data_IF_628917231502
#
_entry.id   IF_628917231502
#
_cell.length_a   1.000
_cell.length_b   1.000
_cell.length_c   1.000
_cell.angle_alpha   90.00
_cell.angle_beta   90.00
_cell.angle_gamma   90.00
#
_symmetry.space_group_name_H-M   'P 1'
#
loop_
_entity.id
_entity.type
_entity.pdbx_description
1 polymer ?
#
# COMPACT_ATOMS: atom_id res chain seq x y z
N UNK A 1 26.62 3.01 -5.68
CA UNK A 1 25.49 3.38 -4.52
C UNK A 1 25.52 1.68 -3.61
N UNK A 2 25.88 1.39 -2.85
CA UNK A 2 25.57 -0.26 -1.85
C UNK A 2 24.30 -0.53 -1.44
N UNK A 3 23.55 -1.67 -1.84
CA UNK A 3 22.31 -1.34 -0.85
C UNK A 3 22.73 -1.72 0.70
N UNK A 4 23.57 -2.50 1.26
CA UNK A 4 24.37 -2.55 1.66
C UNK A 4 24.65 -1.60 2.80
N UNK A 5 24.78 -0.45 2.77
CA UNK A 5 25.06 0.76 3.61
C UNK A 5 24.12 1.99 3.17
N UNK A 6 22.84 1.73 2.70
CA UNK A 6 22.24 2.64 2.10
C UNK A 6 21.20 2.64 1.74
N UNK A 7 19.28 3.06 1.94
CA UNK A 7 18.46 2.70 1.95
C UNK A 7 17.82 3.41 0.48
N UNK A 8 18.25 4.30 0.27
CA UNK A 8 18.35 4.80 -1.07
C UNK A 8 18.43 3.61 -2.56
N UNK A 9 19.91 3.05 -1.84
CA UNK A 9 19.99 1.91 -2.64
C UNK A 9 19.53 0.46 -2.62
N UNK A 10 18.86 0.96 -1.78
CA UNK A 10 18.16 -0.69 -1.65
C UNK A 10 16.55 -0.25 -2.24
N UNK A 11 16.21 0.96 -2.46
CA UNK A 11 14.86 1.18 -3.08
C UNK A 11 15.25 1.04 -4.54
N UNK A 12 16.74 1.77 -5.18
CA UNK A 12 16.96 1.70 -6.32
C UNK A 12 17.08 0.28 -6.83
N UNK A 13 17.59 -0.33 -6.27
CA UNK A 13 18.37 -1.98 -6.31
C UNK A 13 16.62 -2.69 -6.86
N UNK A 14 15.80 -2.39 -5.61
CA UNK A 14 14.48 -3.16 -6.00
C UNK A 14 13.76 -2.71 -7.10
N UNK A 15 13.55 -1.31 -7.68
CA UNK A 15 13.08 -0.81 -9.32
C UNK A 15 13.91 -1.13 -10.21
N UNK A 16 15.34 -1.47 -9.94
CA UNK A 16 16.00 -2.14 -11.07
C UNK A 16 15.73 -3.62 -11.19
N UNK A 17 15.42 -4.13 -9.99
CA UNK A 17 16.01 -5.60 -10.10
C UNK A 17 13.85 -6.19 -10.58
N UNK A 18 13.20 -5.32 -10.20
CA UNK A 18 11.57 -5.67 -10.63
C UNK A 18 11.38 -5.02 -12.13
N UNK A 19 11.69 -3.74 -12.53
CA UNK A 19 11.93 -3.47 -13.47
C UNK A 19 12.32 -4.68 -15.27
N UNK A 20 13.48 -5.58 -14.78
CA UNK A 20 14.17 -6.34 -14.98
C UNK A 20 13.30 -7.36 -15.18
N UNK A 21 12.08 -7.82 -14.30
CA UNK A 21 11.01 -8.64 -14.58
C UNK A 21 9.98 -8.42 -14.90
N UNK A 22 9.99 -7.11 -15.48
CA UNK A 22 9.06 -6.66 -16.78
C UNK A 22 7.57 -5.91 -16.00
N UNK A 23 7.98 -5.74 -14.82
CA UNK A 23 7.47 -4.49 -14.01
C UNK A 23 7.33 -2.56 -14.44
N UNK A 24 6.27 -2.49 -14.80
CA UNK A 24 6.52 -0.89 -14.86
C UNK A 24 6.73 -0.21 -13.22
N UNK A 25 8.25 0.41 -13.42
CA UNK A 25 8.42 1.04 -12.19
C UNK A 25 7.02 2.30 -12.11
N UNK A 26 6.66 2.08 -11.02
CA UNK A 26 5.48 3.13 -10.99
C UNK A 26 6.02 4.59 -9.73
N UNK A 27 5.23 5.59 -9.67
CA UNK A 27 5.78 6.90 -8.34
C UNK A 27 4.68 6.32 -7.09
N UNK A 28 5.06 7.23 -5.97
CA UNK A 28 4.10 6.70 -4.66
C UNK A 28 2.87 7.55 -5.59
N UNK A 29 1.46 6.85 -4.47
CA UNK A 29 0.14 7.78 -4.78
C UNK A 29 0.66 9.16 -3.99
N UNK A 30 -0.08 10.00 -4.64
CA UNK A 30 -0.03 11.42 -3.77
C UNK A 30 -1.07 12.17 -3.35
N UNK A 31 -1.31 10.77 -2.76
CA UNK A 31 -2.72 10.88 -1.64
C UNK A 31 -2.39 9.76 0.09
N UNK A 32 -3.10 10.51 0.44
CA UNK A 32 -2.60 9.48 2.31
C UNK A 32 -2.74 8.15 2.02
N UNK A 33 -1.92 7.35 2.46
CA UNK A 33 -2.68 5.58 2.05
C UNK A 33 -2.04 5.11 3.07
N UNK A 34 -2.63 3.53 3.37
CA UNK A 34 -2.44 3.26 4.99
C UNK A 34 -1.39 1.97 4.25
N UNK A 35 -1.40 1.48 2.86
CA UNK A 35 -0.72 0.77 2.24
C UNK A 35 -0.58 0.39 0.60
N UNK A 36 0.77 0.12 0.16
CA UNK A 36 0.48 0.23 -1.16
C UNK A 36 -0.60 -0.51 -2.14
N UNK A 37 -1.16 -1.50 -1.09
CA UNK A 37 -2.49 -2.34 -1.93
C UNK A 37 -3.77 -0.89 -2.05
N UNK A 38 -3.71 -0.09 -1.75
CA UNK A 38 -4.44 1.18 -1.91
C UNK A 38 -4.19 1.94 -3.03
N UNK A 39 -3.04 1.78 -3.47
CA UNK A 39 -2.88 2.84 -4.57
C UNK A 39 -3.51 1.78 -5.49
N UNK A 40 -4.24 3.45 -6.50
CA UNK A 40 -4.48 2.56 -7.42
C UNK A 40 -4.69 1.88 -8.80
N UNK A 41 -3.22 1.57 -8.53
CA UNK A 41 -2.42 0.61 -9.68
C UNK A 41 -2.28 -0.41 -9.23
N UNK A 42 -2.71 -1.08 -7.37
CA UNK A 42 -2.87 -2.33 -6.85
C UNK A 42 -4.16 -2.42 -7.28
N UNK A 43 -5.01 -1.89 -6.21
CA UNK A 43 -6.53 -1.92 -5.79
C UNK A 43 -7.51 -2.44 -7.11
N UNK A 44 -7.57 -1.17 -8.24
CA UNK A 44 -8.46 -1.61 -9.40
C UNK A 44 -7.73 -2.22 -10.50
N UNK A 45 -6.19 -1.97 -10.63
CA UNK A 45 -5.65 -2.79 -11.15
C UNK A 45 -5.97 -3.97 -11.16
N UNK A 46 -5.69 -4.68 -9.97
CA UNK A 46 -6.25 -5.97 -9.56
C UNK A 46 -7.84 -6.71 -10.16
N UNK A 47 -8.38 -5.56 -10.72
CA UNK A 47 -10.12 -6.07 -11.26
C UNK A 47 -9.88 -6.25 -12.45
N UNK A 48 -10.77 -7.02 -13.25
CA UNK A 48 -10.96 -7.26 -14.84
C UNK A 48 -9.71 -8.21 -15.33
N UNK A 49 -10.17 -8.75 -16.85
CA UNK A 49 -9.18 -9.45 -16.80
C UNK A 49 -7.93 -9.00 -17.67
N UNK A 50 -7.55 -7.58 -17.91
CA UNK A 50 -6.63 -7.23 -18.25
C UNK A 50 -5.13 -7.78 -17.48
N UNK A 51 -4.01 -8.40 -17.72
CA UNK A 51 -2.30 -8.59 -17.17
C UNK A 51 -2.44 -7.20 -16.42
N UNK A 52 -1.44 -7.34 -15.39
CA UNK A 52 -0.84 -6.04 -15.37
C UNK A 52 0.48 -6.65 -14.25
N UNK A 53 1.45 -5.44 -14.17
CA UNK A 53 2.68 -5.84 -14.10
C UNK A 53 3.38 -4.27 -13.26
N UNK A 54 3.01 -4.38 -11.55
CA UNK A 54 3.99 -2.99 -11.70
C UNK A 54 4.72 -2.50 -10.15
N UNK A 55 5.69 -2.48 -10.08
CA UNK A 55 6.05 -2.22 -8.59
C UNK A 55 6.68 -1.02 -8.44
N UNK A 56 6.57 -0.10 -7.05
CA UNK A 56 6.86 1.26 -6.47
C UNK A 56 6.91 1.51 -5.36
N UNK A 57 7.53 2.09 -4.95
CA UNK A 57 7.66 2.57 -3.29
C UNK A 57 5.97 3.44 -2.95
N UNK A 58 5.97 2.78 -1.80
CA UNK A 58 4.59 3.86 -1.39
C UNK A 58 4.56 3.83 0.30
N UNK A 59 5.04 5.22 0.63
CA UNK A 59 5.07 6.07 1.88
C UNK A 59 3.68 5.75 2.25
N UNK A 60 3.60 5.12 3.54
CA UNK A 60 2.20 4.96 4.27
C UNK A 60 2.01 5.39 5.40
N UNK A 61 0.78 5.63 5.71
CA UNK A 61 0.73 6.10 6.67
C UNK A 61 -0.66 5.43 7.54
N UNK A 62 0.18 4.85 8.73
CA UNK A 62 -1.08 4.51 10.07
C UNK A 62 -0.54 5.45 11.00
N UNK A 63 -2.13 6.10 11.36
CA UNK A 63 -1.96 7.11 12.82
C UNK A 63 -1.85 6.27 14.23
N UNK A 64 -2.57 5.13 13.82
CA UNK A 64 -2.72 4.38 15.16
C UNK A 64 -0.96 4.07 15.93
N UNK A 65 -0.60 3.52 14.89
CA UNK A 65 1.08 3.27 14.89
C UNK A 65 2.21 3.87 15.66
N UNK A 66 1.78 5.91 15.65
CA UNK A 66 2.69 6.21 15.96
C UNK A 66 3.29 6.03 17.58
N UNK A 67 4.68 6.31 17.62
CA UNK A 67 5.50 6.40 18.67
C UNK A 67 6.29 7.23 19.42
N UNK A 68 5.64 8.63 18.88
CA UNK A 68 6.47 9.88 19.16
C UNK A 68 7.76 9.62 19.42
N UNK A 69 8.77 8.64 17.93
CA UNK A 69 9.93 9.08 17.84
C UNK A 69 11.12 7.63 18.83
N UNK A 70 9.95 7.07 19.34
CA UNK A 70 10.50 6.27 21.04
C UNK A 70 10.95 4.99 20.82
N UNK A 71 10.06 4.55 19.89
CA UNK A 71 9.64 3.21 19.34
C UNK A 71 10.90 2.75 18.20
N UNK A 72 11.99 1.75 18.25
CA UNK A 72 13.01 1.52 17.27
C UNK A 72 12.56 1.10 16.21
N UNK A 73 10.60 0.83 16.05
CA UNK A 73 10.51 -0.27 15.07
C UNK A 73 9.31 0.04 14.37
N UNK A 74 8.51 0.80 15.14
CA UNK A 74 7.57 1.19 14.86
C UNK A 74 7.36 2.29 14.16
N UNK A 75 6.15 2.91 13.23
CA UNK A 75 6.01 3.78 12.46
C UNK A 75 4.91 4.00 12.43
N UNK A 76 4.53 5.73 12.39
CA UNK A 76 3.08 6.66 11.79
C UNK A 76 3.28 6.14 10.14
N UNK A 77 4.42 6.76 9.75
CA UNK A 77 4.68 7.15 8.03
C UNK A 77 6.22 6.00 8.09
N UNK A 78 6.00 5.14 7.16
CA UNK A 78 6.92 3.90 6.69
C UNK A 78 6.66 3.76 5.44
N UNK A 79 8.19 3.38 4.39
CA UNK A 79 7.55 2.65 3.02
C UNK A 79 7.86 1.56 3.10
N UNK A 80 6.76 0.83 2.48
CA UNK A 80 6.67 0.02 1.77
C UNK A 80 7.43 -0.51 0.32
N UNK A 81 7.56 -0.78 -0.02
CA UNK A 81 7.99 -1.19 -1.51
C UNK A 81 6.75 -2.32 -1.59
N UNK A 82 6.61 -1.51 -2.92
CA UNK A 82 5.30 -2.80 -3.30
C UNK A 82 5.20 -3.41 -4.67
N UNK A 83 4.93 -4.42 -5.07
CA UNK A 83 4.74 -5.20 -6.93
C UNK A 83 3.28 -6.00 -6.59
N UNK A 84 2.40 -5.95 -7.92
CA UNK A 84 1.59 -6.09 -8.38
C UNK A 84 2.08 -7.34 -9.42
N UNK A 85 1.62 -8.59 -9.56
CA UNK A 85 2.34 -9.45 -10.60
C UNK A 85 0.54 -10.31 -11.02
N UNK A 86 -0.35 -9.40 -12.42
CA UNK A 86 -1.12 -10.05 -12.74
C UNK A 86 -1.25 -10.67 -14.35
N UNK A 87 -1.61 -11.97 -14.28
CA UNK A 87 -1.28 -13.06 -13.88
C UNK A 87 -0.44 -13.88 -12.44
N UNK A 88 -0.53 -13.73 -11.36
CA UNK A 88 -0.01 -14.72 -10.32
C UNK A 88 1.46 -15.63 -11.05
N UNK A 89 2.41 -15.39 -11.21
CA UNK A 89 3.39 -15.94 -11.67
C UNK A 89 3.22 -17.26 -10.59
N UNK A 90 3.89 -18.36 -11.50
CA UNK A 90 4.06 -19.72 -10.29
C UNK A 90 5.42 -20.24 -9.40
N UNK A 91 6.60 -19.14 -10.03
CA UNK A 91 7.77 -18.97 -9.45
C UNK A 91 7.46 -17.63 -8.59
N UNK A 92 6.63 -16.59 -8.32
CA UNK A 92 6.41 -15.45 -7.18
C UNK A 92 7.82 -15.53 -5.88
N UNK A 93 7.64 -16.87 -5.10
CA UNK A 93 8.91 -16.67 -4.08
C UNK A 93 10.16 -17.07 -4.52
N UNK A 94 10.25 -17.61 -5.88
CA UNK A 94 12.03 -17.42 -6.16
C UNK A 94 11.64 -16.18 -7.23
N UNK A 95 11.57 -15.36 -7.62
CA UNK A 95 10.72 -13.88 -7.68
C UNK A 95 11.29 -13.04 -6.26
N UNK A 96 10.63 -13.30 -5.11
CA UNK A 96 10.95 -12.37 -3.78
C UNK A 96 12.45 -12.85 -3.29
N UNK A 97 12.91 -14.18 -3.41
CA UNK A 97 13.80 -14.73 -2.31
C UNK A 97 15.28 -14.02 -3.84
N UNK A 98 15.04 -13.75 -4.83
CA UNK A 98 16.19 -13.52 -5.43
C UNK A 98 16.07 -11.44 -5.24
N UNK A 99 14.82 -10.85 -5.09
CA UNK A 99 14.78 -9.69 -4.86
C UNK A 99 15.66 -9.39 -3.95
N UNK A 100 15.83 -10.12 -2.63
CA UNK A 100 15.96 -10.15 -1.28
C UNK A 100 18.00 -10.27 -1.56
N UNK A 101 18.10 -11.52 -2.36
CA UNK A 101 19.55 -11.45 -2.72
C UNK A 101 20.42 -10.37 -3.27
N UNK A 102 19.10 -9.58 -4.05
CA UNK A 102 20.01 -8.34 -4.42
C UNK A 102 20.35 -7.11 -4.23
N UNK A 103 19.14 -7.11 -2.67
CA UNK A 103 19.68 -5.79 -2.13
C UNK A 103 20.46 -6.10 -0.71
N UNK A 104 21.00 -7.19 -1.05
CA UNK A 104 22.26 -7.84 0.19
C UNK A 104 22.13 -8.81 1.10
N UNK A 105 20.95 -9.22 1.08
CA UNK A 105 20.16 -10.15 2.05
C UNK A 105 20.23 -11.73 1.82
N UNK A 106 21.43 -12.24 2.13
CA UNK A 106 21.70 -13.40 1.68
C UNK A 106 20.30 -14.29 2.36
N UNK A 107 19.50 -15.50 1.76
CA UNK A 107 18.50 -16.15 2.47
C UNK A 107 19.44 -17.73 2.96
N UNK A 108 21.05 -17.49 2.89
CA UNK A 108 21.86 -18.62 3.68
C UNK A 108 22.28 -18.57 5.01
N UNK A 109 22.14 -17.13 5.09
CA UNK A 109 22.98 -16.62 6.43
C UNK A 109 21.39 -16.42 7.15
N UNK A 110 20.51 -15.71 6.40
CA UNK A 110 19.26 -15.53 7.80
C UNK A 110 18.47 -16.23 7.63
N UNK A 111 17.67 -16.77 8.43
CA UNK A 111 16.45 -17.12 8.60
C UNK A 111 15.27 -16.98 8.07
N UNK A 112 14.98 -17.03 6.43
CA UNK A 112 13.52 -17.02 6.31
C UNK A 112 12.72 -17.87 5.71
N UNK A 113 11.30 -17.02 6.61
CA UNK A 113 10.75 -18.37 6.67
C UNK A 113 9.48 -18.29 6.52
N UNK A 114 8.29 -18.74 5.27
CA UNK A 114 7.26 -18.32 5.04
C UNK A 114 6.11 -18.92 5.95
N UNK A 115 5.02 -18.16 6.77
CA UNK A 115 4.47 -18.73 7.61
C UNK A 115 2.90 -18.26 6.97
N UNK A 116 2.32 -19.14 7.57
CA UNK A 116 0.51 -19.05 6.59
C UNK A 116 0.14 -17.82 7.32
N UNK A 117 -0.54 -17.29 6.50
CA UNK A 117 -1.11 -15.77 7.09
C UNK A 117 -2.23 -15.71 6.11
N UNK A 118 -3.67 -15.83 6.37
CA UNK A 118 -4.68 -15.09 5.23
C UNK A 118 -4.29 -13.42 5.62
N UNK A 119 -4.83 -12.77 4.37
CA UNK A 119 -4.88 -11.33 4.36
C UNK A 119 -6.16 -10.52 4.03
N UNK A 120 -6.35 -9.68 4.90
CA UNK A 120 -8.01 -8.89 4.79
C UNK A 120 -7.59 -7.42 5.05
N UNK A 121 -8.20 -6.54 4.06
CA UNK A 121 -8.61 -5.16 4.41
C UNK A 121 -10.25 -5.12 4.00
N UNK A 122 -10.78 -5.46 5.50
CA UNK A 122 -11.88 -4.74 5.15
C UNK A 122 -12.85 -3.68 5.14
N UNK A 123 -11.66 -2.34 4.91
CA UNK A 123 -12.62 -1.30 4.10
C UNK A 123 -12.27 -0.82 2.89
N UNK A 124 -11.30 -1.81 2.39
CA UNK A 124 -11.44 -2.45 0.79
C UNK A 124 -12.45 -3.39 0.23
N UNK A 125 -12.94 -4.60 1.46
CA UNK A 125 -13.56 -5.40 0.78
C UNK A 125 -12.43 -6.23 0.36
N UNK A 126 -11.68 -6.17 0.92
CA UNK A 126 -10.17 -7.60 -0.22
C UNK A 126 -9.55 -8.29 0.35
N UNK A 127 -9.70 -9.26 -0.06
CA UNK A 127 -8.60 -10.51 0.97
C UNK A 127 -8.27 -11.67 0.00
N UNK A 128 -7.34 -11.90 0.62
CA UNK A 128 -6.40 -13.26 -0.31
C UNK A 128 -5.71 -14.19 0.60
N UNK A 129 -5.62 -15.02 -0.04
CA UNK A 129 -4.43 -16.20 0.51
C UNK A 129 -2.76 -15.74 0.67
N UNK A 130 -2.33 -16.08 1.69
CA UNK A 130 -0.78 -15.95 1.88
C UNK A 130 0.19 -16.31 2.52
N UNK A 131 1.14 -15.41 2.42
CA UNK A 131 2.34 -15.71 3.89
C UNK A 131 2.92 -14.69 4.77
N UNK A 132 2.71 -14.33 5.49
CA UNK A 132 4.01 -13.30 6.16
C UNK A 132 5.29 -14.12 5.87
N UNK A 133 6.53 -13.27 5.46
CA UNK A 133 7.54 -13.52 5.27
C UNK A 133 8.44 -13.42 6.76
N UNK A 134 9.02 -14.21 7.16
CA UNK A 134 10.02 -13.56 8.67
C UNK A 134 11.55 -14.18 8.25
N UNK A 135 11.85 -12.53 8.91
CA UNK A 135 13.77 -12.68 8.47
C UNK A 135 14.32 -12.52 10.22
N UNK A 136 15.02 -13.75 10.69
CA UNK A 136 15.97 -13.44 11.72
C UNK A 136 14.44 -13.18 12.50
N UNK A 137 12.77 -13.83 12.79
CA UNK A 137 12.64 -12.97 13.72
C UNK A 137 11.76 -12.11 14.19
N UNK A 138 11.81 -11.28 12.80
CA UNK A 138 10.76 -10.44 12.80
C UNK A 138 9.68 -10.38 10.94
N UNK A 139 8.77 -10.04 10.92
CA UNK A 139 8.30 -10.06 9.66
C UNK A 139 8.88 -8.82 8.67
N UNK A 140 9.26 -9.31 7.68
CA UNK A 140 9.73 -8.16 6.72
C UNK A 140 9.20 -8.17 5.16
N UNK A 141 8.02 -9.34 5.03
CA UNK A 141 7.34 -8.95 3.65
C UNK A 141 5.66 -9.15 4.15
N UNK A 142 4.97 -9.12 3.08
CA UNK A 142 3.88 -9.98 3.29
C UNK A 142 3.96 -10.49 1.74
N UNK A 143 3.03 -11.71 1.57
CA UNK A 143 2.90 -12.39 0.19
C UNK A 143 0.99 -11.96 0.42
N UNK A 144 0.15 -12.02 -0.63
CA UNK A 144 -1.11 -11.94 -0.90
C UNK A 144 -1.43 -12.18 -2.30
N UNK A 145 -2.32 -13.16 -2.55
CA UNK A 145 -2.62 -13.95 -3.50
C UNK A 145 -4.34 -13.03 -3.51
N UNK A 146 -4.39 -12.36 -4.10
CA UNK A 146 -5.93 -11.59 -4.10
C UNK A 146 -7.17 -12.84 -4.73
N UNK A 147 -8.42 -13.24 -3.66
CA UNK A 147 -9.41 -13.39 -4.33
C UNK A 147 -10.47 -12.78 -4.49
N UNK A 148 -10.41 -11.38 -4.02
CA UNK A 148 -11.42 -10.75 -3.49
C UNK A 148 -10.57 -9.30 -3.27
N UNK A 149 -11.15 -8.25 -4.52
CA UNK A 149 -10.92 -6.43 -4.04
C UNK A 149 -12.20 -5.89 -4.33
N UNK A 150 -12.46 -4.74 -3.52
CA UNK A 150 -13.23 -3.96 -3.76
C UNK A 150 -14.96 -5.04 -3.47
N UNK A 151 -15.40 -6.28 -3.03
CA UNK A 151 -15.94 -7.03 -2.96
C UNK A 151 -16.29 -8.06 -4.27
N UNK A 152 -15.50 -7.77 -5.21
CA UNK A 152 -15.21 -8.12 -6.45
C UNK A 152 -14.46 -9.28 -6.84
N UNK A 153 -14.60 -10.79 -7.05
CA UNK A 153 -13.73 -11.47 -7.21
C UNK A 153 -12.25 -11.32 -8.43
N UNK A 154 -11.37 -11.42 -7.83
CA UNK A 154 -9.99 -11.00 -9.15
C UNK A 154 -10.32 -12.27 -9.70
N UNK A 155 -10.20 -12.42 -10.85
CA UNK A 155 -10.05 -13.12 -12.40
C UNK A 155 -9.38 -12.31 -13.64
N UNK A 156 -7.83 -12.52 -14.05
CA UNK A 156 -7.55 -14.18 -13.11
C UNK A 156 -6.36 -12.97 -11.66
N UNK A 157 -6.33 -14.21 -10.50
CA UNK A 157 -5.89 -13.99 -9.42
C UNK A 157 -4.73 -12.94 -9.59
N UNK A 158 -4.25 -12.22 -9.19
CA UNK A 158 -3.44 -11.11 -8.83
C UNK A 158 -2.14 -11.61 -7.54
N UNK A 159 -1.16 -11.75 -7.81
CA UNK A 159 -0.33 -11.74 -6.76
C UNK A 159 0.31 -10.37 -6.57
N UNK A 160 0.33 -9.98 -5.15
CA UNK A 160 0.98 -9.07 -4.53
C UNK A 160 2.19 -9.23 -3.48
N UNK A 161 3.03 -8.88 -3.21
CA UNK A 161 4.20 -8.36 -2.55
C UNK A 161 4.17 -6.97 -2.26
N UNK A 162 4.54 -7.50 -0.58
CA UNK A 162 4.82 -5.84 0.32
C UNK A 162 5.62 -6.15 0.72
N UNK A 163 7.07 -5.31 0.68
CA UNK A 163 8.21 -5.14 1.49
C UNK A 163 7.77 -3.94 2.37
N UNK A 164 8.77 -4.53 4.39
CA UNK A 164 8.78 -3.30 4.96
C UNK A 164 9.92 -3.25 5.00
N UNK A 165 10.05 -1.53 3.94
CA UNK A 165 12.01 -1.64 3.66
C UNK A 165 12.89 -1.13 4.96
N UNK A 166 11.61 -0.41 6.07
CA UNK A 166 13.09 -0.05 6.90
C UNK A 166 13.73 -1.51 7.45
N UNK A 167 12.47 -2.03 7.72
CA UNK A 167 12.62 -3.66 8.32
C UNK A 167 13.64 -4.96 8.00
N UNK A 168 13.84 -4.03 6.32
CA UNK A 168 14.95 -4.92 5.57
C UNK A 168 16.15 -4.41 5.47
N UNK A 169 16.14 -2.83 5.28
CA UNK A 169 17.53 -2.59 5.40
C UNK A 169 17.92 -2.30 7.11
N UNK A 170 17.61 -2.84 8.15
CA UNK A 170 17.76 -2.37 9.28
C UNK A 170 19.15 -4.22 9.52
N UNK A 171 18.20 -4.96 8.75
CA UNK A 171 19.12 -6.00 8.89
C UNK A 171 20.02 -5.95 8.12
N UNK A 172 19.70 -5.59 6.74
CA UNK A 172 20.86 -5.56 5.39
C UNK A 172 22.19 -4.61 5.88
N UNK A 173 22.05 -3.30 7.12
CA UNK A 173 22.79 -2.20 7.63
C UNK A 173 23.48 -3.01 8.92
N UNK A 174 22.30 -3.74 9.42
CA UNK A 174 22.98 -4.33 10.75
C UNK A 174 22.92 -2.88 11.95
N UNK A 175 21.86 -2.48 12.22
CA UNK A 175 21.44 -1.73 13.16
C UNK A 175 19.90 -1.86 14.20
N UNK A 176 19.56 -1.60 14.70
CA UNK A 176 18.73 -1.83 15.76
C UNK A 176 17.76 -0.98 16.09
N UNK A 177 17.84 0.38 15.30
CA UNK A 177 17.21 1.20 15.68
C UNK A 177 17.08 1.58 13.88
N UNK A 178 15.23 2.28 13.72
CA UNK A 178 15.34 2.26 12.02
C UNK A 178 15.55 3.92 12.19
N UNK A 179 15.60 5.01 13.47
CA UNK A 179 16.49 5.88 13.06
C UNK A 179 17.99 6.21 13.01
N UNK A 180 18.63 4.94 13.11
CA UNK A 180 20.12 4.90 12.83
C UNK A 180 20.55 4.59 11.46
N UNK A 181 19.43 4.09 11.01
CA UNK A 181 19.68 3.27 9.23
C UNK A 181 20.62 4.68 8.50
N UNK A 182 21.78 4.42 7.89
CA UNK A 182 22.46 5.37 6.67
C UNK A 182 21.36 5.39 5.45
N UNK A 183 20.70 6.65 5.43
CA UNK A 183 19.72 6.75 4.35
C UNK A 183 20.55 6.59 3.08
N UNK A 184 22.13 7.43 3.00
CA UNK A 184 21.94 8.32 1.37
C UNK A 184 23.69 7.32 1.59
N UNK A 185 23.97 6.42 2.41
CA UNK A 185 25.17 5.96 2.25
C UNK A 185 26.50 6.19 2.20
N UNK A 186 26.29 7.74 2.59
CA UNK A 186 27.45 8.43 3.08
C UNK A 186 28.17 8.45 4.16
N UNK A 187 29.31 8.89 4.98
CA UNK A 187 29.95 9.06 5.87
C UNK A 187 30.28 10.42 6.71
N UNK A 188 30.66 10.55 7.92
CA UNK A 188 31.17 11.64 8.32
C UNK A 188 30.26 12.70 8.10
N UNK A 189 30.21 13.80 8.05
CA UNK A 189 29.55 14.67 7.96
C UNK A 189 28.66 14.95 6.64
N UNK A 190 28.52 14.06 5.63
CA UNK A 190 27.70 14.21 4.67
C UNK A 190 26.47 12.61 5.06
N UNK A 191 26.86 12.02 5.75
CA UNK A 191 26.35 10.88 6.45
C UNK A 191 24.66 11.73 6.67
N UNK A 192 23.54 11.44 5.89
CA UNK A 192 22.10 11.42 6.54
C UNK A 192 21.64 10.44 6.92
N UNK A 193 21.21 10.30 8.48
CA UNK A 193 20.37 9.01 9.10
C UNK A 193 18.79 9.24 8.42
N UNK A 194 17.97 7.74 9.10
CA UNK A 194 17.03 7.94 8.52
C UNK A 194 16.16 8.99 9.71
N UNK A 195 16.52 9.48 10.72
CA UNK A 195 15.85 9.58 12.11
C UNK A 195 16.44 11.52 11.70
N UNK A 196 17.72 11.76 10.54
CA UNK A 196 17.58 13.16 10.36
C UNK A 196 16.86 14.10 9.46
N UNK A 197 15.88 12.68 8.84
CA UNK A 197 14.79 12.87 7.59
C UNK A 197 13.52 12.19 8.65
N UNK A 198 13.45 12.01 9.21
CA UNK A 198 11.87 11.68 9.98
C UNK A 198 11.81 11.43 11.34
N UNK A 199 12.36 11.99 12.22
CA UNK A 199 11.97 11.59 13.33
C UNK A 199 11.25 12.86 14.31
N UNK A 200 12.02 13.92 13.79
CA UNK A 200 10.95 15.25 13.92
C UNK A 200 9.62 15.00 13.73
N UNK A 201 9.50 14.89 11.94
CA UNK A 201 8.09 14.61 11.54
C UNK A 201 6.97 13.16 12.25
N UNK A 202 8.12 12.18 12.74
CA UNK A 202 6.98 11.00 13.52
C UNK A 202 6.61 11.55 15.34
N UNK A 203 7.35 12.26 15.70
CA UNK A 203 7.06 12.88 16.88
C UNK A 203 5.90 14.23 17.02
N UNK A 204 5.56 14.86 15.49
CA UNK A 204 4.82 16.11 15.42
C UNK A 204 3.53 14.97 14.73
N UNK A 205 3.59 14.19 14.03
CA UNK A 205 2.48 13.01 13.70
C UNK A 205 1.87 12.47 14.64
N UNK A 206 2.48 11.60 15.54
CA UNK A 206 1.95 11.10 16.74
C UNK A 206 1.32 12.21 17.61
N UNK A 207 2.01 13.36 17.38
CA UNK A 207 1.36 14.63 18.79
C UNK A 207 -0.51 15.25 17.87
N UNK A 208 0.01 15.55 16.95
CA UNK A 208 -1.25 15.66 15.74
C UNK A 208 -2.39 14.30 15.74
N UNK A 209 -1.59 13.09 15.68
CA UNK A 209 -2.68 11.64 15.41
C UNK A 209 -3.74 11.31 16.87
N UNK A 210 -3.03 11.89 17.56
CA UNK A 210 -3.57 11.31 19.25
C UNK A 210 -3.77 12.48 20.19
N UNK A 211 -3.70 13.77 20.22
CA UNK A 211 -3.90 14.69 20.59
C UNK A 211 -4.28 15.91 20.06
N UNK A 212 -4.09 16.25 19.22
CA UNK A 212 -4.30 17.62 18.46
C UNK A 212 -5.26 17.55 17.60
N UNK A 213 -5.52 16.42 16.41
CA UNK A 213 -6.16 16.10 15.42
C UNK A 213 -7.90 16.68 15.72
N UNK A 214 -8.46 17.70 14.65
CA UNK A 214 -9.53 18.41 15.34
C UNK A 214 -10.74 17.26 14.68
N UNK A 215 -11.38 16.76 15.52
CA UNK A 215 -12.15 15.13 15.28
C UNK A 215 -13.72 16.00 14.71
N UNK A 216 -13.87 17.05 15.05
CA UNK A 216 -15.21 17.62 14.21
C UNK A 216 -14.90 17.91 13.34
N UNK A 217 -13.96 18.49 12.82
CA UNK A 217 -13.45 19.04 11.39
C UNK A 217 -13.57 17.09 10.50
N UNK A 218 -12.46 16.33 11.38
CA UNK A 218 -12.55 15.15 10.76
C UNK A 218 -13.71 14.68 10.19
N UNK A 219 -14.68 14.60 11.18
CA UNK A 219 -16.10 14.08 10.74
C UNK A 219 -16.69 14.69 9.72
N UNK A 220 -16.58 16.22 9.21
CA UNK A 220 -17.41 16.98 8.41
C UNK A 220 -16.49 16.64 7.28
N UNK A 221 -14.91 16.29 7.22
CA UNK A 221 -13.91 15.88 6.00
C UNK A 221 -14.34 14.46 5.73
N UNK A 222 -15.20 13.37 6.76
CA UNK A 222 -15.53 12.38 6.40
C UNK A 222 -16.74 12.31 5.55
N UNK A 223 -17.41 12.78 6.17
CA UNK A 223 -19.05 12.89 5.25
C UNK A 223 -19.11 13.76 3.65
N UNK A 224 -17.73 14.68 3.47
CA UNK A 224 -17.84 15.09 2.59
C UNK A 224 -16.88 14.48 1.51
N UNK A 225 -15.91 14.03 1.94
CA UNK A 225 -15.39 12.99 0.74
C UNK A 225 -16.34 12.00 0.55
N UNK A 226 -17.10 11.04 1.51
CA UNK A 226 -18.29 10.05 0.84
C UNK A 226 -19.11 10.82 0.30
N UNK A 227 -20.21 11.83 0.13
CA UNK A 227 -20.99 12.67 -0.85
C UNK A 227 -20.15 12.70 -2.29
N UNK A 228 -18.71 12.78 -2.09
CA UNK A 228 -18.61 13.28 -3.30
C UNK A 228 -18.21 12.55 -4.48
N UNK A 229 -17.35 11.17 -3.76
CA UNK A 229 -17.32 10.22 -3.82
C UNK A 229 -18.25 9.27 -4.81
N UNK A 230 -19.77 9.51 -4.12
CA UNK A 230 -20.79 9.12 -4.48
C UNK A 230 -21.40 9.80 -5.88
N UNK A 231 -21.40 11.27 -6.11
CA UNK A 231 -21.91 11.98 -6.85
C UNK A 231 -20.67 12.16 -8.09
N UNK A 232 -19.28 11.69 -7.87
CA UNK A 232 -18.53 11.62 -8.77
C UNK A 232 -19.00 9.93 -9.65
N UNK A 233 -19.38 9.18 -8.98
CA UNK A 233 -19.48 7.75 -9.45
C UNK A 233 -20.85 7.60 -10.72
N UNK A 234 -21.98 8.86 -9.49
CA UNK A 234 -23.39 9.08 -10.55
C UNK A 234 -22.74 9.73 -11.57
N UNK A 235 -22.55 10.81 -11.89
CA UNK A 235 -21.75 11.85 -12.83
C UNK A 235 -21.08 11.36 -13.91
N UNK A 236 -20.19 10.17 -13.81
CA UNK A 236 -19.35 9.51 -14.48
C UNK A 236 -20.16 7.55 -14.93
N UNK A 237 -21.44 7.68 -14.67
CA UNK A 237 -22.03 6.92 -15.00
C UNK A 237 -21.85 6.27 -16.39
N UNK A 238 -21.85 5.33 -17.16
CA UNK A 238 -22.22 5.20 -18.40
C UNK A 238 -23.57 5.84 -18.66
N UNK A 239 -24.28 6.09 -19.99
CA UNK A 239 -25.45 6.61 -20.74
C UNK A 239 -25.75 5.26 -21.41
N UNK A 240 -27.02 5.45 -21.52
CA UNK A 240 -27.98 4.36 -22.47
C UNK A 240 -27.22 4.01 -23.75
N UNK A 241 -26.15 4.67 -24.07
CA UNK A 241 -26.35 4.54 -25.78
C UNK A 241 -24.87 3.90 -26.33
N UNK A 242 -24.74 2.74 -26.93
CA UNK A 242 -23.71 2.11 -27.33
C UNK A 242 -22.46 3.17 -26.85
N UNK A 243 -22.21 4.33 -27.35
CA UNK A 243 -21.63 5.43 -27.26
C UNK A 243 -21.19 5.91 -26.37
N UNK A 244 -21.85 5.64 -25.17
CA UNK A 244 -21.73 6.20 -23.53
C UNK A 244 -21.65 4.65 -22.43
N UNK A 245 -20.77 3.42 -22.99
CA UNK A 245 -20.76 2.36 -22.20
C UNK A 245 -19.93 2.56 -21.27
N UNK A 246 -18.48 3.67 -21.57
CA UNK A 246 -17.66 3.59 -20.49
C UNK A 246 -18.12 4.72 -18.95
N UNK A 247 -17.41 4.11 -17.98
CA UNK A 247 -17.42 4.96 -16.42
C UNK A 247 -16.36 6.23 -17.24
N UNK A 248 -16.25 7.24 -16.52
CA UNK A 248 -15.51 8.60 -17.10
C UNK A 248 -14.89 8.80 -15.55
N UNK A 249 -15.41 9.04 -14.73
CA UNK A 249 -14.85 9.84 -13.53
C UNK A 249 -14.61 8.27 -12.21
N UNK A 250 -14.50 7.24 -12.25
CA UNK A 250 -13.57 6.60 -11.22
C UNK A 250 -12.31 6.75 -10.57
N UNK A 251 -11.60 7.48 -10.82
CA UNK A 251 -10.34 7.40 -10.85
C UNK A 251 -10.31 8.75 -9.58
N UNK A 252 -11.26 9.63 -9.69
CA UNK A 252 -11.26 11.11 -8.56
C UNK A 252 -12.52 10.44 -8.17
N UNK A 253 -13.13 9.54 -7.68
CA UNK A 253 -14.39 8.98 -7.17
C UNK A 253 -13.23 8.60 -6.05
N UNK A 254 -12.38 7.37 -6.15
CA UNK A 254 -11.69 6.62 -6.06
C UNK A 254 -10.72 7.56 -4.78
N UNK A 255 -10.21 8.65 -5.31
CA UNK A 255 -9.42 9.78 -4.18
C UNK A 255 -10.33 9.98 -3.24
N UNK A 256 -11.52 9.66 -2.99
CA UNK A 256 -12.71 10.69 -1.87
C UNK A 256 -12.75 9.17 -1.17
N UNK A 257 -12.43 8.26 -1.93
CA UNK A 257 -12.42 7.06 -1.14
C UNK A 257 -11.33 6.63 0.34
N UNK A 258 -10.27 7.16 -1.08
CA UNK A 258 -9.06 7.12 -0.03
C UNK A 258 -8.92 8.20 0.97
N UNK A 259 -9.44 9.17 1.21
CA UNK A 259 -10.01 10.46 2.08
C UNK A 259 -10.92 9.98 2.82
N UNK A 260 -11.90 9.34 2.80
CA UNK A 260 -12.15 8.45 3.66
C UNK A 260 -11.99 7.85 4.42
N UNK A 261 -11.02 7.14 3.86
CA UNK A 261 -10.30 5.78 4.74
C UNK A 261 -9.04 6.51 5.53
N UNK A 262 -8.55 7.66 5.16
CA UNK A 262 -7.67 8.05 5.69
C UNK A 262 -7.88 9.01 6.72
N UNK A 263 -9.09 9.87 6.71
CA UNK A 263 -9.83 9.92 7.79
C UNK A 263 -10.48 9.70 9.32
N UNK A 264 -10.93 8.28 8.44
CA UNK A 264 -11.27 7.58 9.27
C UNK A 264 -10.20 7.02 10.30
N UNK A 265 -9.02 6.87 9.76
CA UNK A 265 -7.90 6.32 10.58
C UNK A 265 -7.19 6.99 11.56
N UNK A 266 -7.50 8.98 11.23
CA UNK A 266 -7.24 9.57 12.05
C UNK A 266 -8.16 9.40 13.24
N UNK A 267 -9.69 9.66 13.11
CA UNK A 267 -10.51 9.81 13.96
C UNK A 267 -10.05 8.08 14.78
N UNK A 268 -10.19 7.14 14.47
CA UNK A 268 -9.88 6.30 15.13
C UNK A 268 -8.59 6.22 16.15
N UNK A 269 -7.32 7.01 15.57
CA UNK A 269 -6.36 6.98 16.17
C UNK A 269 -6.62 8.15 17.32
N UNK A 270 -7.44 9.22 16.95
CA UNK A 270 -7.95 9.96 18.32
C UNK A 270 -8.52 9.09 19.59
N UNK A 271 -9.06 8.07 19.19
CA UNK A 271 -9.67 7.08 20.96
C UNK A 271 -11.14 7.51 20.55
N UNK A 272 -11.71 8.23 19.61
CA UNK A 272 -13.06 8.99 19.62
C UNK A 272 -14.04 8.15 18.71
N UNK A 273 -13.78 7.27 18.30
CA UNK A 273 -14.88 6.17 17.48
C UNK A 273 -15.20 4.88 18.65
N UNK A 274 -16.20 4.74 19.21
CA UNK A 274 -16.80 3.29 19.60
C UNK A 274 -16.50 2.33 18.92
N UNK A 275 -16.06 1.15 19.12
CA UNK A 275 -16.35 0.10 18.78
C UNK A 275 -17.51 -0.44 17.14
N UNK A 276 -18.83 0.16 17.84
CA UNK A 276 -20.07 0.14 16.96
C UNK A 276 -20.09 1.36 16.01
N UNK A 277 -19.22 2.37 16.17
CA UNK A 277 -19.29 3.23 14.96
C UNK A 277 -17.91 2.77 14.30
N UNK A 278 -17.03 2.18 14.93
CA UNK A 278 -15.64 1.18 14.08
C UNK A 278 -16.42 0.69 12.77
N UNK A 279 -17.07 -0.27 13.20
CA UNK A 279 -17.86 -1.20 12.62
C UNK A 279 -18.67 -0.04 11.15
N UNK A 280 -19.62 0.75 11.70
CA UNK A 280 -19.43 1.22 10.74
C UNK A 280 -19.33 2.51 9.30
N UNK A 281 -18.33 2.45 9.78
CA UNK A 281 -17.04 3.79 9.63
C UNK A 281 -16.41 2.72 8.57
N UNK A 282 -16.05 1.23 8.78
CA UNK A 282 -15.52 0.36 7.98
C UNK A 282 -16.51 -0.34 7.04
N UNK A 283 -17.84 -0.08 7.37
CA UNK A 283 -18.62 -0.30 6.12
C UNK A 283 -18.65 0.85 4.75
N UNK A 284 -19.34 2.00 5.54
CA UNK A 284 -19.45 2.92 4.56
C UNK A 284 -17.97 3.03 3.35
N UNK A 285 -16.68 2.97 4.25
CA UNK A 285 -15.60 2.86 3.43
C UNK A 285 -16.00 1.61 2.64
N UNK A 286 -16.08 0.50 2.70
CA UNK A 286 -16.28 -0.57 1.92
C UNK A 286 -16.96 -0.68 1.11
N UNK A 287 -18.45 0.27 1.18
CA UNK A 287 -19.52 0.32 0.01
C UNK A 287 -18.77 1.28 -0.98
N UNK A 288 -17.93 2.51 -0.44
CA UNK A 288 -17.58 3.48 -1.36
C UNK A 288 -16.49 2.64 -2.14
N UNK A 289 -15.41 1.69 -1.78
CA UNK A 289 -14.64 1.15 -2.34
C UNK A 289 -15.44 0.15 -3.31
N UNK A 290 -16.24 -0.78 -3.29
CA UNK A 290 -17.34 -1.45 -4.05
C UNK A 290 -17.66 -0.83 -5.24
N UNK A 291 -18.22 0.00 -4.89
CA UNK A 291 -18.85 1.30 -5.93
C UNK A 291 -17.60 1.55 -7.11
N UNK A 292 -16.42 1.92 -6.73
CA UNK A 292 -15.55 2.60 -7.08
C UNK A 292 -15.10 1.08 -8.21
N UNK A 293 -14.94 0.28 -7.98
CA UNK A 293 -14.69 -1.38 -8.07
C UNK A 293 -15.40 -1.90 -9.24
N UNK A 294 -16.84 -1.17 -9.12
CA UNK A 294 -17.64 -1.68 -10.02
C UNK A 294 -17.69 -0.92 -10.96
N UNK A 295 -17.33 0.55 -11.14
CA UNK A 295 -17.06 1.52 -11.81
C UNK A 295 -16.13 1.00 -12.56
N UNK A 296 -15.04 0.76 -12.16
CA UNK A 296 -13.20 0.40 -12.86
C UNK A 296 -14.05 -0.16 -13.58
N UNK A 297 -14.87 -1.48 -13.76
CA UNK A 297 -14.87 -2.60 -14.64
C UNK A 297 -15.06 -1.77 -16.08
N UNK A 298 -16.13 -0.93 -15.68
CA UNK A 298 -16.83 0.04 -16.91
C UNK A 298 -15.79 1.02 -17.55
N UNK A 299 -14.94 1.17 -17.30
CA UNK A 299 -13.79 1.19 -18.17
C UNK A 299 -12.64 0.82 -18.92
N UNK A 300 -12.07 1.28 -19.67
CA UNK A 300 -10.90 0.56 -20.78
C UNK A 300 -10.35 -0.16 -19.63
N UNK A 301 -9.63 0.67 -18.93
CA UNK A 301 -8.36 0.11 -17.95
C UNK A 301 -9.19 -1.07 -17.32
N UNK A 302 -10.30 -0.71 -17.00
CA UNK A 302 -11.25 -2.22 -15.75
C UNK A 302 -11.49 -3.19 -17.33
N UNK A 303 -11.11 -3.23 -18.25
CA UNK A 303 -11.39 -4.48 -19.27
C UNK A 303 -12.62 -4.29 -20.00
N UNK A 304 -13.55 -3.16 -20.21
CA UNK A 304 -14.99 -3.52 -20.09
C UNK A 304 -14.70 -3.62 -22.14
N UNK A 305 -13.98 -3.20 -22.56
CA UNK A 305 -13.65 -3.47 -24.49
C UNK A 305 -12.55 -4.41 -24.28
N UNK A 306 -12.12 -5.58 -23.38
CA UNK A 306 -11.00 -6.11 -23.41
C UNK A 306 -11.31 -7.96 -24.49
N UNK A 307 -10.77 -7.80 -25.56
CA UNK A 307 -10.95 -9.09 -26.39
C UNK A 307 -9.66 -9.77 -26.35
N UNK A 308 -9.34 -10.44 -25.66
CA UNK A 308 -8.21 -11.02 -25.41
C UNK A 308 -7.50 -11.82 -26.43
N UNK A 309 -8.77 -11.83 -27.98
CA UNK A 309 -8.19 -12.66 -29.13
C UNK A 309 -7.89 -11.57 -30.30
N UNK A 310 -7.04 -10.53 -30.12
CA UNK A 310 -6.69 -9.25 -30.75
C UNK A 310 -5.05 -9.17 -30.73
#
# INVERSE_FOLDING_TARGET
MNPKRSFQALILTLHNYWADKGCAVLQPYDMEVGAGTFHPATTLRALGPKPWKAAYVQPSRRPSDGRYGENPNRLQHYYQYQVILKPNPSNLQELYLGSLKAIGLDPLLHDVRFVEDDWESPTLGAWGLGWECWCDGMEVSQFTYFQQVCGIECSPVAGELTYGLERLAMYVQGVDNVYDLNFNGREGEEKISYGDVFLQAEQEYSRHNFEFADTAMLHRHFIDAEKECQALLAAGAPGDNDNQRLHKCVFPAYDQCIKASHVFNLLDARGVISVTERQSYILRVRTLAKACGEAFLLTDAGGLNWNRAA
#
